data_IF_697447030291
#
_entry.id   IF_697447030291
#
_cell.length_a   1.000
_cell.length_b   1.000
_cell.length_c   1.000
_cell.angle_alpha   90.00
_cell.angle_beta   90.00
_cell.angle_gamma   90.00
#
_symmetry.space_group_name_H-M   'P 1'
#
loop_
_entity.id
_entity.type
_entity.pdbx_description
1 polymer ?
#
# COMPACT_ATOMS: atom_id res chain seq x y z
N UNK A 1 -10.25 -39.60 -0.20
CA UNK A 1 -8.86 -39.04 -0.11
C UNK A 1 -8.70 -37.76 0.95
N UNK A 2 -8.19 -38.27 1.98
CA UNK A 2 -7.89 -37.02 2.85
C UNK A 2 -6.96 -35.77 2.07
N UNK A 3 -7.49 -34.38 1.73
CA UNK A 3 -6.90 -33.39 0.97
C UNK A 3 -6.00 -32.64 1.72
N UNK A 4 -6.06 -32.75 3.35
CA UNK A 4 -4.87 -32.36 3.79
C UNK A 4 -4.66 -33.37 4.88
N UNK A 5 -3.31 -33.07 5.27
CA UNK A 5 -2.07 -33.91 6.67
C UNK A 5 -2.62 -32.36 7.39
N UNK A 6 -1.91 -31.64 7.75
CA UNK A 6 -2.67 -30.83 8.57
C UNK A 6 -3.86 -30.32 9.00
N UNK A 7 -4.18 -30.56 10.60
CA UNK A 7 -5.01 -30.12 10.92
C UNK A 7 -5.89 -29.36 10.72
N UNK A 8 -5.68 -28.08 10.11
CA UNK A 8 -6.50 -26.91 10.51
C UNK A 8 -6.31 -26.49 8.82
N UNK A 9 -7.88 -26.16 8.19
CA UNK A 9 -8.41 -25.27 7.46
C UNK A 9 -8.30 -23.89 7.37
N UNK A 10 -7.39 -23.08 8.20
CA UNK A 10 -7.23 -21.52 8.10
C UNK A 10 -6.58 -20.76 6.82
N UNK A 11 -6.04 -21.84 6.19
CA UNK A 11 -5.42 -20.92 5.06
C UNK A 11 -5.49 -21.77 3.71
N UNK A 12 -4.89 -20.78 2.48
CA UNK A 12 -4.73 -20.76 1.18
C UNK A 12 -3.50 -21.70 0.84
N UNK A 13 -2.56 -21.72 1.81
CA UNK A 13 -1.31 -22.28 1.78
C UNK A 13 -1.60 -23.85 1.96
N UNK A 14 -0.84 -24.64 0.72
CA UNK A 14 -1.04 -26.32 0.71
C UNK A 14 -0.35 -26.53 2.01
N UNK A 15 -0.31 -27.86 2.54
CA UNK A 15 0.68 -28.47 3.58
C UNK A 15 2.20 -28.62 2.79
N UNK A 16 2.31 -28.82 1.73
CA UNK A 16 3.76 -28.74 0.99
C UNK A 16 4.22 -27.20 1.22
N UNK A 17 3.56 -26.11 0.97
CA UNK A 17 3.75 -24.98 1.45
C UNK A 17 3.92 -24.40 2.83
N UNK A 18 3.35 -24.65 3.29
CA UNK A 18 3.42 -24.90 5.02
C UNK A 18 4.73 -25.50 5.45
N UNK A 19 4.74 -26.78 5.09
CA UNK A 19 5.98 -27.44 5.52
C UNK A 19 7.10 -26.49 4.91
N UNK A 20 7.47 -26.02 3.91
CA UNK A 20 8.61 -25.37 2.83
C UNK A 20 8.62 -24.18 3.91
N UNK A 21 8.00 -23.66 4.42
CA UNK A 21 8.11 -22.61 5.16
C UNK A 21 8.52 -22.75 6.38
N UNK A 22 8.15 -23.88 7.16
CA UNK A 22 8.77 -24.11 8.35
C UNK A 22 10.17 -24.27 8.41
N UNK A 23 10.14 -25.91 6.85
CA UNK A 23 11.42 -26.39 7.45
C UNK A 23 12.16 -27.01 6.18
N UNK A 24 11.84 -25.58 4.75
CA UNK A 24 12.82 -25.52 4.24
C UNK A 24 12.46 -26.99 3.13
N UNK A 25 12.12 -26.51 1.89
CA UNK A 25 12.22 -27.69 0.31
C UNK A 25 13.37 -28.73 0.73
N UNK A 26 14.30 -29.03 0.93
CA UNK A 26 15.18 -30.29 1.12
C UNK A 26 14.44 -31.36 2.53
N UNK A 27 14.08 -30.46 2.89
CA UNK A 27 13.21 -31.31 4.38
C UNK A 27 11.84 -32.04 3.57
N UNK A 28 11.33 -31.32 2.81
CA UNK A 28 10.40 -31.50 1.91
C UNK A 28 10.58 -33.51 1.03
N UNK A 29 11.97 -33.00 0.41
CA UNK A 29 12.22 -34.09 -0.60
C UNK A 29 12.38 -34.95 0.22
N UNK A 30 13.31 -35.03 1.73
CA UNK A 30 13.60 -36.14 2.95
C UNK A 30 12.06 -36.74 3.16
N UNK A 31 10.70 -36.31 3.56
CA UNK A 31 9.63 -36.42 3.50
C UNK A 31 9.06 -37.28 2.33
N UNK A 32 9.40 -36.68 1.56
CA UNK A 32 8.53 -37.76 0.22
C UNK A 32 9.57 -38.95 0.10
N UNK A 33 10.59 -39.08 0.77
CA UNK A 33 11.47 -40.30 0.28
C UNK A 33 10.94 -41.66 1.27
N UNK A 34 10.38 -40.72 2.53
CA UNK A 34 10.10 -41.75 3.75
C UNK A 34 8.79 -42.12 3.40
N UNK A 35 8.15 -41.35 2.77
CA UNK A 35 6.76 -41.45 2.28
C UNK A 35 6.52 -43.11 1.13
N UNK A 36 7.75 -43.12 0.38
CA UNK A 36 8.11 -43.94 -0.53
C UNK A 36 8.14 -45.43 -0.35
N UNK A 37 8.30 -45.18 1.52
CA UNK A 37 8.99 -46.75 1.99
C UNK A 37 8.25 -47.26 2.75
N UNK A 38 6.81 -46.78 2.75
CA UNK A 38 5.55 -47.53 3.15
C UNK A 38 5.64 -47.68 4.98
N UNK A 39 6.14 -47.07 5.79
CA UNK A 39 6.70 -47.70 7.46
C UNK A 39 6.61 -45.97 8.17
N UNK A 40 5.65 -44.32 7.49
CA UNK A 40 5.88 -43.41 8.21
C UNK A 40 4.86 -43.00 8.90
N UNK A 41 3.31 -43.50 8.55
CA UNK A 41 2.21 -42.59 8.77
C UNK A 41 2.03 -42.09 9.90
N UNK A 42 2.31 -42.85 11.25
CA UNK A 42 1.73 -42.10 12.36
C UNK A 42 2.88 -41.40 12.94
N UNK A 43 4.22 -41.34 12.44
CA UNK A 43 5.47 -40.07 12.67
C UNK A 43 5.16 -38.74 11.80
N UNK A 44 4.90 -39.04 10.56
CA UNK A 44 4.58 -37.68 9.88
C UNK A 44 3.02 -37.82 10.65
N UNK A 45 2.23 -38.05 10.58
CA UNK A 45 1.28 -37.14 10.82
C UNK A 45 1.43 -36.41 12.28
N UNK A 46 2.41 -36.69 13.03
CA UNK A 46 2.80 -36.09 14.15
C UNK A 46 3.49 -34.88 13.98
N UNK A 47 4.26 -35.04 12.91
CA UNK A 47 5.37 -33.95 12.71
C UNK A 47 3.68 -32.71 11.91
N UNK A 48 3.47 -33.44 11.40
CA UNK A 48 2.47 -32.45 10.22
C UNK A 48 1.42 -31.49 11.80
N UNK A 49 1.16 -32.59 13.08
CA UNK A 49 0.22 -32.08 14.13
C UNK A 49 0.86 -30.63 14.43
N UNK A 50 2.70 -31.13 14.77
CA UNK A 50 3.75 -30.09 15.59
C UNK A 50 3.39 -28.74 14.16
N UNK A 51 3.89 -28.69 13.07
CA UNK A 51 3.91 -27.62 12.11
C UNK A 51 2.65 -26.78 12.25
N UNK A 52 1.28 -27.91 12.53
CA UNK A 52 0.28 -26.86 12.13
C UNK A 52 -0.13 -26.05 13.35
N UNK A 53 0.13 -26.65 14.56
CA UNK A 53 0.35 -25.87 15.80
C UNK A 53 0.87 -24.56 15.50
N UNK A 54 2.27 -24.64 14.68
CA UNK A 54 3.06 -23.54 14.91
C UNK A 54 2.43 -22.53 14.24
N UNK A 55 1.92 -22.94 13.02
CA UNK A 55 1.43 -22.36 11.75
C UNK A 55 0.17 -21.83 12.29
N UNK A 56 -0.83 -22.40 12.85
CA UNK A 56 -2.17 -21.71 13.22
C UNK A 56 -1.50 -20.22 14.38
N UNK A 57 -0.65 -20.64 14.72
CA UNK A 57 -0.21 -19.50 15.85
C UNK A 57 0.06 -18.73 15.10
N UNK A 58 1.06 -18.95 14.14
CA UNK A 58 2.00 -17.82 13.32
C UNK A 58 0.66 -16.87 12.61
N UNK A 59 -0.19 -17.29 12.23
CA UNK A 59 -0.97 -16.73 11.22
C UNK A 59 -2.57 -16.35 12.18
N UNK A 60 -2.43 -16.22 13.05
CA UNK A 60 -3.41 -16.23 13.93
C UNK A 60 -3.33 -14.91 15.17
N UNK A 61 -2.96 -13.59 14.95
CA UNK A 61 -2.96 -12.51 15.87
C UNK A 61 -3.57 -12.79 17.22
N UNK A 62 -4.59 -13.20 17.23
CA UNK A 62 -5.21 -13.44 18.74
C UNK A 62 -4.79 -14.13 20.09
N UNK A 63 -4.28 -15.20 18.51
CA UNK A 63 -3.43 -16.57 19.61
C UNK A 63 -2.10 -16.11 20.01
N UNK A 64 -1.57 -15.08 18.91
CA UNK A 64 -0.52 -14.67 19.52
C UNK A 64 -0.63 -13.38 20.54
N UNK A 65 -1.40 -13.07 20.53
CA UNK A 65 -1.20 -12.02 21.95
C UNK A 65 -1.95 -12.59 23.14
N UNK A 66 -2.93 -13.70 23.19
CA UNK A 66 -2.95 -14.37 24.08
C UNK A 66 -1.81 -15.21 24.53
N UNK A 67 -1.27 -15.39 24.32
CA UNK A 67 0.28 -16.70 24.07
C UNK A 67 1.70 -15.47 24.98
N UNK A 68 1.31 -14.54 24.62
CA UNK A 68 2.56 -13.19 24.78
C UNK A 68 2.20 -12.98 26.34
N UNK A 69 0.60 -12.43 26.67
CA UNK A 69 0.18 -12.40 27.80
C UNK A 69 0.12 -13.58 28.79
N UNK A 70 0.01 -14.85 28.35
CA UNK A 70 -0.15 -16.02 29.13
C UNK A 70 0.68 -16.92 29.21
N UNK A 71 2.00 -16.45 30.24
CA UNK A 71 3.03 -17.65 30.34
C UNK A 71 2.81 -18.94 30.69
N UNK A 72 1.60 -19.41 31.21
CA UNK A 72 0.95 -20.88 31.39
C UNK A 72 0.56 -21.37 29.96
N UNK A 73 0.17 -20.98 29.27
CA UNK A 73 -0.88 -21.41 28.12
C UNK A 73 0.40 -21.76 27.20
N UNK A 74 1.68 -20.56 26.80
CA UNK A 74 2.65 -21.03 26.06
C UNK A 74 3.38 -21.70 26.72
N UNK A 75 3.89 -21.67 28.03
CA UNK A 75 4.35 -22.93 28.27
C UNK A 75 3.77 -24.67 28.07
N UNK A 76 2.53 -24.23 28.14
CA UNK A 76 1.84 -25.38 28.00
C UNK A 76 1.81 -25.89 26.31
N UNK A 77 1.81 -25.21 25.92
CA UNK A 77 1.69 -25.18 23.95
C UNK A 77 2.60 -25.90 23.55
N UNK A 78 4.54 -25.27 24.13
CA UNK A 78 5.50 -25.22 23.55
C UNK A 78 6.03 -26.67 23.99
N UNK A 79 6.01 -27.30 25.57
CA UNK A 79 5.94 -28.37 25.91
C UNK A 79 4.98 -29.68 25.30
N UNK A 80 4.22 -29.19 24.93
CA UNK A 80 3.10 -30.69 24.16
C UNK A 80 3.93 -30.35 22.92
N UNK A 81 4.85 -29.38 21.76
CA UNK A 81 4.90 -29.83 20.82
C UNK A 81 6.36 -30.56 20.83
N UNK A 82 7.02 -29.70 21.99
CA UNK A 82 8.82 -31.27 22.17
C UNK A 82 7.91 -32.44 22.65
N UNK A 83 6.87 -32.77 23.38
CA UNK A 83 6.86 -34.06 23.67
C UNK A 83 6.07 -34.77 22.35
N UNK A 84 6.00 -34.41 21.30
CA UNK A 84 5.16 -34.95 20.63
C UNK A 84 6.58 -35.36 19.69
N UNK A 85 7.31 -34.41 19.32
CA UNK A 85 8.89 -34.47 18.98
C UNK A 85 9.66 -35.65 19.61
N UNK A 86 9.53 -35.35 20.91
CA UNK A 86 10.44 -36.94 21.70
C UNK A 86 9.56 -37.96 21.20
N UNK A 87 8.19 -38.20 21.15
CA UNK A 87 7.27 -39.28 20.57
C UNK A 87 7.99 -40.05 19.21
N UNK A 88 7.77 -38.98 18.30
CA UNK A 88 8.59 -39.19 17.33
C UNK A 88 10.21 -39.82 17.08
N UNK A 89 10.90 -39.10 17.79
CA UNK A 89 11.88 -39.96 18.00
C UNK A 89 12.56 -40.93 18.31
N UNK A 90 11.24 -41.10 19.32
CA UNK A 90 11.47 -42.24 19.84
C UNK A 90 10.59 -44.03 19.52
N UNK A 91 10.21 -43.29 18.06
CA UNK A 91 9.49 -44.09 17.42
C UNK A 91 10.59 -44.27 15.72
N UNK A 92 11.37 -43.74 15.96
CA UNK A 92 12.57 -43.43 14.30
C UNK A 92 13.26 -44.94 14.38
N UNK A 93 13.26 -45.44 15.35
CA UNK A 93 14.33 -46.76 15.55
C UNK A 93 15.76 -46.26 14.47
N UNK A 94 16.26 -45.07 15.00
CA UNK A 94 17.70 -44.82 14.20
C UNK A 94 17.84 -44.35 12.50
N UNK A 95 16.36 -44.50 11.81
CA UNK A 95 16.39 -43.84 10.84
C UNK A 95 16.51 -42.61 10.50
N UNK A 96 17.89 -42.48 9.83
CA UNK A 96 18.39 -41.26 10.06
C UNK A 96 17.96 -40.28 9.23
N UNK A 97 17.03 -40.57 8.34
CA UNK A 97 15.88 -39.10 7.64
C UNK A 97 14.94 -38.94 8.64
N UNK A 98 14.32 -39.68 9.35
CA UNK A 98 13.45 -39.77 10.27
C UNK A 98 13.98 -38.64 11.36
N UNK A 99 15.15 -38.61 11.76
CA UNK A 99 15.95 -37.97 12.80
C UNK A 99 16.33 -36.77 12.20
N UNK A 100 16.75 -36.44 11.09
CA UNK A 100 16.75 -35.24 10.00
C UNK A 100 15.68 -34.62 10.32
N UNK A 101 14.43 -34.68 9.85
CA UNK A 101 13.50 -34.20 9.71
C UNK A 101 12.82 -33.91 11.64
N UNK A 102 13.14 -34.53 12.36
CA UNK A 102 12.96 -33.92 13.65
C UNK A 102 13.98 -33.16 14.43
N UNK A 103 15.14 -33.17 14.20
CA UNK A 103 15.95 -32.52 14.35
C UNK A 103 15.40 -30.64 13.47
N UNK A 104 14.98 -30.42 12.32
CA UNK A 104 14.66 -29.61 11.39
C UNK A 104 13.63 -29.09 12.06
N UNK A 105 12.20 -29.76 12.75
CA UNK A 105 11.65 -29.61 13.44
C UNK A 105 11.75 -28.90 15.12
N UNK A 106 12.90 -29.62 15.39
CA UNK A 106 12.69 -28.91 17.13
C UNK A 106 13.79 -27.73 16.93
N UNK A 107 14.43 -27.31 15.57
CA UNK A 107 14.84 -26.00 15.32
C UNK A 107 13.73 -25.00 14.84
N UNK A 108 12.79 -25.31 14.39
CA UNK A 108 11.60 -24.71 13.99
C UNK A 108 10.67 -24.28 15.32
N UNK A 109 10.30 -25.13 16.08
CA UNK A 109 9.96 -25.51 17.78
C UNK A 109 10.59 -24.21 18.29
N UNK A 110 12.16 -24.11 18.24
CA UNK A 110 13.11 -23.41 19.23
C UNK A 110 12.71 -21.91 18.77
N UNK A 111 12.99 -21.81 17.54
CA UNK A 111 12.34 -20.47 16.82
C UNK A 111 11.31 -20.13 17.30
N UNK A 112 10.11 -20.75 17.22
CA UNK A 112 8.27 -20.14 17.26
C UNK A 112 8.77 -20.28 19.36
N UNK A 113 9.61 -21.11 19.88
CA UNK A 113 9.36 -20.94 21.46
C UNK A 113 10.62 -19.49 21.47
N UNK A 114 11.46 -18.86 20.73
CA UNK A 114 11.70 -17.62 20.73
C UNK A 114 11.49 -16.24 20.59
N UNK A 115 10.61 -16.41 19.61
CA UNK A 115 9.69 -15.56 18.90
C UNK A 115 8.88 -14.78 20.06
N UNK A 116 8.30 -15.13 21.16
CA UNK A 116 7.53 -14.68 22.29
C UNK A 116 8.39 -13.53 23.24
N UNK A 117 9.19 -13.86 23.58
CA UNK A 117 10.10 -12.91 24.71
C UNK A 117 10.67 -11.77 23.26
N UNK A 118 11.18 -12.04 22.45
CA UNK A 118 11.63 -11.08 21.37
C UNK A 118 10.61 -10.19 20.79
N UNK A 119 9.23 -10.59 20.64
CA UNK A 119 8.03 -9.65 20.22
C UNK A 119 7.85 -8.74 21.59
N UNK A 120 7.85 -9.63 22.36
CA UNK A 120 7.71 -8.46 23.69
C UNK A 120 8.37 -7.45 24.23
N UNK A 121 9.70 -7.52 23.78
CA UNK A 121 10.96 -6.94 24.04
C UNK A 121 11.09 -6.06 23.05
N UNK A 122 10.38 -6.24 21.73
CA UNK A 122 10.43 -5.67 20.23
C UNK A 122 9.07 -4.34 20.54
N UNK A 123 7.66 -4.93 21.18
CA UNK A 123 6.95 -4.30 21.53
C UNK A 123 6.79 -3.21 22.20
N UNK A 124 7.94 -3.65 23.35
CA UNK A 124 8.03 -2.86 25.07
C UNK A 124 8.92 -1.56 23.92
N UNK A 125 9.63 -1.66 23.43
CA UNK A 125 11.25 -0.94 22.76
C UNK A 125 10.18 0.17 22.14
N UNK A 126 9.48 -0.37 20.89
CA UNK A 126 8.01 0.61 20.35
C UNK A 126 6.92 1.09 20.71
N UNK A 127 6.88 0.98 21.37
CA UNK A 127 6.00 2.13 22.72
C UNK A 127 6.31 2.34 23.34
N UNK A 128 7.49 2.23 24.05
CA UNK A 128 8.39 3.80 24.68
C UNK A 128 8.67 4.79 23.49
N UNK A 129 9.20 4.55 22.66
CA UNK A 129 9.93 5.00 21.61
C UNK A 129 8.69 5.80 20.98
N UNK A 130 7.68 5.10 20.57
CA UNK A 130 6.99 6.19 19.49
C UNK A 130 5.66 6.47 20.60
N UNK A 131 5.24 6.45 21.71
CA UNK A 131 4.50 6.82 23.08
C UNK A 131 5.40 8.65 22.87
N UNK A 132 6.44 8.52 22.68
CA UNK A 132 6.82 10.30 22.93
C UNK A 132 6.84 11.18 21.87
N UNK A 133 6.33 10.45 20.45
CA UNK A 133 5.91 11.05 19.58
C UNK A 133 4.13 11.28 19.04
N UNK A 134 3.42 10.39 19.60
CA UNK A 134 2.12 10.23 19.25
C UNK A 134 1.76 9.50 20.57
N UNK A 135 0.22 9.81 20.62
CA UNK A 135 -0.47 9.34 21.70
C UNK A 135 -1.15 7.78 21.73
N UNK A 136 -1.01 7.00 22.91
CA UNK A 136 -0.48 5.58 23.16
C UNK A 136 -1.56 5.08 22.56
N UNK A 137 -2.60 5.56 22.37
CA UNK A 137 -3.93 4.96 21.49
C UNK A 137 -3.79 4.88 19.79
N UNK A 138 -2.95 5.49 19.93
CA UNK A 138 -2.34 5.81 17.93
C UNK A 138 -1.36 4.46 17.95
N UNK A 139 -0.67 3.86 18.95
CA UNK A 139 0.13 2.72 18.22
C UNK A 139 -0.23 1.14 18.49
N UNK A 140 -0.99 0.38 18.28
CA UNK A 140 -1.52 -0.50 18.11
C UNK A 140 -0.94 -2.20 17.19
N UNK A 141 -1.00 -2.89 18.71
CA UNK A 141 -0.21 -4.23 18.38
C UNK A 141 -1.40 -5.27 18.18
N UNK A 142 -2.53 -4.80 17.96
CA UNK A 142 -3.90 -6.17 18.57
C UNK A 142 -3.89 -6.48 17.47
N UNK A 143 -4.98 -7.54 18.01
CA UNK A 143 -5.27 -8.41 16.50
C UNK A 143 -5.89 -7.84 15.73
N UNK A 144 -6.91 -6.76 16.08
CA UNK A 144 -8.46 -6.13 14.87
C UNK A 144 -7.29 -5.38 14.01
N UNK A 145 -6.64 -4.82 14.49
CA UNK A 145 -5.80 -3.81 13.53
C UNK A 145 -4.85 -4.60 13.05
N UNK A 146 -4.01 -5.30 13.37
CA UNK A 146 -2.92 -6.15 12.07
C UNK A 146 -4.20 -6.70 11.43
N UNK A 147 -5.20 -7.44 11.56
CA UNK A 147 -6.03 -8.07 10.42
C UNK A 147 -7.11 -7.54 9.38
N UNK A 148 -7.29 -5.97 10.00
CA UNK A 148 -7.91 -4.96 9.09
C UNK A 148 -6.70 -4.55 8.17
N UNK A 149 -5.58 -4.63 8.68
CA UNK A 149 -4.62 -4.06 7.57
C UNK A 149 -3.43 -5.16 6.97
N UNK A 150 -3.96 -6.14 6.98
CA UNK A 150 -3.21 -7.08 6.44
C UNK A 150 -3.06 -7.34 4.90
N UNK A 151 -4.40 -7.03 4.11
CA UNK A 151 -4.49 -6.62 2.74
C UNK A 151 -4.85 -5.58 2.44
N UNK A 152 -4.71 -5.35 0.82
CA UNK A 152 -5.35 -4.03 0.17
C UNK A 152 -6.63 -4.91 -0.63
N UNK A 153 -7.00 -4.51 -2.04
CA UNK A 153 -7.97 -4.94 -2.58
C UNK A 153 -7.42 -5.93 -3.54
N UNK A 154 -6.63 -6.64 -3.73
CA UNK A 154 -6.17 -7.60 -4.30
C UNK A 154 -6.43 -9.09 -3.44
N UNK A 155 -6.84 -8.85 -1.87
CA UNK A 155 -6.88 -9.86 -0.79
C UNK A 155 -5.88 -10.70 -0.84
N UNK A 156 -4.24 -9.76 -0.92
CA UNK A 156 -3.20 -10.57 -0.38
C UNK A 156 -3.16 -10.58 0.69
N UNK A 157 -3.01 -12.07 1.69
CA UNK A 157 -2.51 -11.95 2.85
C UNK A 157 -1.36 -12.75 2.64
N UNK A 158 -0.30 -11.88 3.13
CA UNK A 158 0.76 -12.46 2.99
C UNK A 158 1.32 -12.59 4.45
N UNK A 159 1.81 -11.66 4.83
CA UNK A 159 2.18 -11.58 6.27
C UNK A 159 1.32 -10.52 7.44
N UNK A 160 1.23 -10.14 8.15
CA UNK A 160 0.55 -9.58 9.34
C UNK A 160 1.44 -8.20 9.54
N UNK A 161 1.08 -7.17 9.48
CA UNK A 161 2.11 -6.00 10.08
C UNK A 161 2.47 -6.20 11.79
N UNK A 162 3.48 -5.50 12.41
CA UNK A 162 3.77 -6.03 13.53
C UNK A 162 3.13 -4.70 14.30
N UNK A 163 3.09 -3.45 13.69
CA UNK A 163 2.11 -2.60 14.37
C UNK A 163 1.42 -1.84 13.26
N UNK A 164 0.15 -1.17 13.83
CA UNK A 164 -0.15 -0.13 13.07
C UNK A 164 -0.41 1.32 13.90
N UNK A 165 0.20 2.28 13.46
CA UNK A 165 0.36 3.84 13.28
C UNK A 165 -0.60 4.70 13.07
N UNK A 166 -1.17 5.28 13.60
CA UNK A 166 -2.25 6.42 13.36
C UNK A 166 -1.86 7.74 13.42
N UNK A 167 -1.12 8.66 12.62
CA UNK A 167 -0.60 10.17 13.68
C UNK A 167 -1.85 11.11 13.95
N UNK A 168 -1.88 11.54 14.37
CA UNK A 168 -2.79 12.65 14.99
C UNK A 168 -2.60 13.97 14.09
N UNK A 169 -1.17 14.42 13.83
CA UNK A 169 -1.13 15.05 12.69
C UNK A 169 -0.06 15.22 11.83
N UNK A 170 0.36 15.99 10.58
CA UNK A 170 1.15 15.59 9.91
C UNK A 170 2.68 15.54 10.92
N UNK A 171 3.05 16.97 11.44
CA UNK A 171 3.83 16.84 12.14
C UNK A 171 4.58 15.80 13.15
N UNK A 172 3.64 14.75 13.27
CA UNK A 172 4.28 13.78 13.64
C UNK A 172 5.37 12.34 13.06
N UNK A 173 4.73 12.45 11.50
CA UNK A 173 4.97 11.66 10.59
C UNK A 173 6.42 11.64 10.22
N UNK A 174 7.09 12.63 10.49
CA UNK A 174 8.73 12.61 10.37
C UNK A 174 9.40 11.74 11.32
N UNK A 175 9.11 12.08 12.53
CA UNK A 175 9.62 11.22 14.14
C UNK A 175 9.16 9.81 13.80
N UNK A 176 7.75 9.73 13.22
CA UNK A 176 7.30 8.36 13.46
C UNK A 176 8.31 7.28 12.22
N UNK A 177 8.14 7.91 11.52
CA UNK A 177 9.23 7.37 10.27
C UNK A 177 10.83 6.91 10.77
N UNK A 178 11.24 8.07 10.91
CA UNK A 178 12.53 7.62 11.78
C UNK A 178 12.78 6.73 13.17
N UNK A 179 11.63 6.43 13.54
CA UNK A 179 11.61 5.71 15.37
C UNK A 179 11.34 4.36 14.61
N UNK A 180 10.68 4.23 13.85
CA UNK A 180 10.30 2.93 12.76
C UNK A 180 11.63 2.24 12.14
N UNK A 181 12.47 3.43 11.35
CA UNK A 181 14.02 3.07 10.88
C UNK A 181 14.96 2.61 12.06
N UNK A 182 14.93 3.13 12.80
CA UNK A 182 15.90 3.15 14.97
C UNK A 182 15.67 1.49 15.07
N UNK A 183 13.77 0.91 14.74
CA UNK A 183 13.21 0.17 15.23
C UNK A 183 14.03 -1.03 14.29
N UNK A 184 14.49 -1.37 13.07
CA UNK A 184 14.38 -2.04 12.29
C UNK A 184 13.02 -2.73 11.44
N UNK A 185 12.02 -1.71 11.87
CA UNK A 185 11.03 -1.97 10.80
C UNK A 185 10.95 -1.56 9.53
N UNK A 186 10.22 -2.16 8.73
CA UNK A 186 9.64 -1.87 7.35
C UNK A 186 8.84 -1.26 7.49
N UNK A 187 8.19 0.23 6.35
CA UNK A 187 7.46 0.90 6.71
C UNK A 187 6.31 0.92 5.59
N UNK A 188 5.49 0.25 5.89
CA UNK A 188 4.13 0.73 4.71
C UNK A 188 3.19 1.57 4.46
N UNK A 189 3.24 3.05 4.16
CA UNK A 189 2.11 4.06 4.45
C UNK A 189 0.78 3.43 3.55
N UNK A 190 -0.08 3.48 4.53
CA UNK A 190 -1.54 3.21 3.84
C UNK A 190 -2.55 4.15 3.92
N UNK A 191 -3.77 4.13 3.65
CA UNK A 191 -4.46 5.46 3.51
C UNK A 191 -6.19 4.33 3.45
N UNK A 192 -7.14 3.95 2.49
CA UNK A 192 -7.82 3.45 2.65
C UNK A 192 -7.99 2.03 2.12
N UNK A 193 -7.08 1.47 1.72
CA UNK A 193 -6.75 0.08 1.43
C UNK A 193 -7.16 -0.53 0.03
N UNK A 194 -7.82 0.54 -0.98
CA UNK A 194 -8.41 0.47 -1.95
C UNK A 194 -7.83 -0.47 -3.10
N UNK A 195 -5.86 -0.59 -2.60
CA UNK A 195 -5.09 -0.42 -4.02
C UNK A 195 -5.16 -2.04 -4.76
N UNK A 196 -5.09 -2.19 -6.03
CA UNK A 196 -5.10 -3.45 -6.58
C UNK A 196 -3.63 -4.00 -7.24
N UNK A 197 -2.60 -3.56 -6.37
CA UNK A 197 -1.31 -4.04 -7.05
C UNK A 197 -0.55 -4.36 -5.75
N UNK A 198 -0.76 -4.77 -4.20
CA UNK A 198 -0.43 -5.18 -3.34
C UNK A 198 0.62 -3.99 -2.53
N UNK A 199 0.85 -2.99 -3.15
CA UNK A 199 1.24 -1.85 -1.95
C UNK A 199 1.31 -1.29 -0.93
N UNK A 200 0.23 -2.23 -0.24
CA UNK A 200 -0.27 -1.88 1.02
C UNK A 200 0.08 -3.38 2.00
N UNK A 201 0.00 -4.22 1.73
CA UNK A 201 0.13 -5.70 1.45
C UNK A 201 1.73 -5.94 2.64
N UNK A 202 1.97 -6.07 3.95
CA UNK A 202 3.21 -6.79 4.13
C UNK A 202 3.74 -7.92 3.88
N UNK A 203 4.89 -7.67 3.10
CA UNK A 203 5.55 -9.00 3.00
C UNK A 203 6.48 -10.02 4.03
N UNK A 204 6.69 -8.95 4.94
CA UNK A 204 8.11 -9.36 6.42
C UNK A 204 7.24 -8.96 7.61
N UNK A 205 7.52 -10.27 8.47
CA UNK A 205 6.35 -9.37 10.12
C UNK A 205 7.06 -8.60 10.34
N UNK A 206 7.99 -8.28 10.37
CA UNK A 206 8.77 -6.52 11.34
C UNK A 206 8.23 -5.62 10.18
N UNK A 207 7.04 -5.17 9.97
CA UNK A 207 6.18 -4.45 9.16
C UNK A 207 5.29 -3.30 10.01
N UNK A 208 6.08 -2.25 10.21
CA UNK A 208 4.78 -1.10 10.66
C UNK A 208 4.11 -0.30 9.46
N UNK A 209 2.95 -0.38 9.90
CA UNK A 209 1.89 0.19 8.35
C UNK A 209 1.59 1.50 9.67
N UNK A 210 1.86 2.38 8.63
CA UNK A 210 1.27 3.96 8.87
C UNK A 210 0.11 4.13 8.50
N UNK A 211 -1.22 4.47 8.97
CA UNK A 211 -2.27 4.69 8.66
C UNK A 211 -2.27 5.98 8.57
N UNK A 212 -2.85 6.78 7.52
CA UNK A 212 -3.01 8.31 7.61
C UNK A 212 -4.23 8.43 7.35
N UNK A 213 -5.16 7.65 8.12
CA UNK A 213 -6.82 7.73 8.01
C UNK A 213 -7.07 9.08 8.78
N UNK A 214 -6.45 9.11 9.78
CA UNK A 214 -6.53 10.15 10.89
C UNK A 214 -6.28 11.87 10.60
N UNK A 215 -5.37 11.72 9.77
CA UNK A 215 -4.63 13.38 8.64
C UNK A 215 -5.41 13.79 7.17
N UNK A 216 -6.80 14.34 7.92
CA UNK A 216 -8.38 14.64 7.28
C UNK A 216 -8.21 16.14 7.19
N UNK A 217 -8.18 17.02 7.37
CA UNK A 217 -7.74 18.31 7.22
C UNK A 217 -8.06 18.67 5.79
N UNK A 218 -8.71 19.49 5.52
CA UNK A 218 -9.42 19.57 4.62
C UNK A 218 -9.45 21.23 4.40
N UNK A 219 -9.06 22.06 3.18
CA UNK A 219 -9.18 23.35 4.07
C UNK A 219 -10.41 23.62 2.93
N UNK A 220 -10.76 25.22 3.04
CA UNK A 220 -11.46 25.74 2.17
C UNK A 220 -11.19 26.25 0.51
N UNK A 221 -12.11 25.65 -0.26
CA UNK A 221 -11.86 26.46 -1.45
C UNK A 221 -11.08 27.82 -1.71
N UNK A 222 -9.79 28.43 -2.44
CA UNK A 222 -9.40 29.46 -1.79
C UNK A 222 -8.67 29.65 -3.60
N UNK A 223 -9.02 30.90 -3.97
CA UNK A 223 -7.91 31.22 -5.05
C UNK A 223 -6.88 31.86 -5.31
N UNK A 224 -5.65 31.33 -5.47
CA UNK A 224 -4.47 31.89 -5.40
C UNK A 224 -3.47 31.96 -6.65
N UNK A 225 -2.41 32.62 -6.81
CA UNK A 225 -2.09 33.04 -7.37
C UNK A 225 -0.54 31.95 -7.80
N UNK A 226 -0.67 30.94 -8.64
CA UNK A 226 0.43 29.57 -8.95
C UNK A 226 1.67 30.35 -10.00
N UNK A 227 2.89 29.99 -9.12
CA UNK A 227 4.09 30.07 -9.85
C UNK A 227 4.12 30.44 -11.43
N UNK A 228 4.23 31.45 -12.44
CA UNK A 228 4.03 31.40 -13.86
C UNK A 228 2.84 31.13 -14.43
N UNK A 229 1.42 31.41 -13.50
CA UNK A 229 0.27 31.48 -14.19
C UNK A 229 -0.34 32.75 -14.13
N UNK A 230 -0.33 33.05 -14.98
CA UNK A 230 -1.14 34.36 -15.25
C UNK A 230 -2.39 35.30 -13.98
N UNK A 231 -3.21 34.03 -14.26
CA UNK A 231 -4.61 34.51 -13.41
C UNK A 231 -4.86 33.83 -12.12
N UNK A 232 -5.58 34.08 -10.70
CA UNK A 232 -5.67 33.45 -9.96
C UNK A 232 -6.51 32.12 -10.50
N UNK A 233 -6.07 30.79 -9.65
CA UNK A 233 -7.00 29.13 -10.25
C UNK A 233 -7.31 28.93 -8.53
N UNK A 234 -8.47 28.45 -8.78
CA UNK A 234 -9.03 28.18 -7.47
C UNK A 234 -8.57 26.90 -6.81
N UNK A 235 -7.81 26.52 -5.79
CA UNK A 235 -7.20 25.29 -5.10
C UNK A 235 -7.76 24.48 -4.00
N UNK A 236 -7.76 23.92 -3.50
CA UNK A 236 -7.90 22.85 -2.25
C UNK A 236 -6.90 22.39 -1.63
N UNK A 237 -6.51 22.54 -0.92
CA UNK A 237 -5.74 21.75 0.03
C UNK A 237 -6.77 20.68 0.72
N UNK A 238 -5.84 19.44 0.74
CA UNK A 238 -6.03 18.21 1.80
C UNK A 238 -5.04 17.48 2.11
N UNK A 239 -4.97 16.94 3.18
CA UNK A 239 -4.03 15.75 4.00
C UNK A 239 -4.32 14.31 3.54
N UNK A 240 -2.91 13.36 3.48
CA UNK A 240 -3.08 12.20 2.91
C UNK A 240 -4.40 11.15 3.42
N UNK A 241 -5.05 11.53 4.47
CA UNK A 241 -5.93 11.01 4.79
C UNK A 241 -7.48 10.89 4.58
N UNK A 242 -7.46 12.32 4.51
CA UNK A 242 -8.67 12.57 3.66
C UNK A 242 -9.75 11.89 2.29
N UNK A 243 -10.52 11.47 2.39
CA UNK A 243 -11.21 10.53 1.67
C UNK A 243 -11.61 11.21 0.03
N UNK A 244 -11.49 10.46 -1.21
CA UNK A 244 -11.73 11.63 -2.11
C UNK A 244 -13.02 12.41 -2.37
N UNK A 245 -13.93 11.52 -2.13
CA UNK A 245 -15.17 11.75 -2.19
C UNK A 245 -16.01 13.28 -1.73
N UNK A 246 -14.64 13.46 0.00
CA UNK A 246 -15.16 14.80 0.39
C UNK A 246 -14.18 15.82 -0.34
N UNK A 247 -13.42 15.55 -0.96
CA UNK A 247 -12.41 16.47 -1.73
C UNK A 247 -13.84 17.39 -3.02
N UNK A 248 -13.75 16.15 -3.46
CA UNK A 248 -15.06 15.94 -4.81
C UNK A 248 -16.17 17.19 -4.37
N UNK A 249 -16.80 16.84 -3.27
CA UNK A 249 -18.04 17.23 -2.64
C UNK A 249 -17.38 18.83 -2.50
N UNK A 250 -16.82 19.13 -1.99
CA UNK A 250 -16.19 20.37 -1.18
C UNK A 250 -15.95 21.14 -2.65
N UNK A 251 -15.12 20.73 -3.70
CA UNK A 251 -15.08 21.23 -5.09
C UNK A 251 -16.70 21.54 -5.23
N UNK A 252 -17.55 20.86 -5.59
CA UNK A 252 -18.73 21.31 -6.10
C UNK A 252 -19.88 22.11 -5.36
N UNK A 253 -19.68 21.73 -4.37
CA UNK A 253 -20.33 23.06 -3.26
C UNK A 253 -19.39 24.58 -3.83
N UNK A 254 -18.88 24.42 -4.40
CA UNK A 254 -18.03 25.94 -4.96
C UNK A 254 -18.32 25.83 -6.59
N UNK A 255 -19.18 25.48 -6.92
CA UNK A 255 -19.61 25.11 -8.39
C UNK A 255 -18.32 24.84 -9.30
N UNK A 256 -17.59 24.38 -8.60
CA UNK A 256 -16.17 23.78 -9.24
C UNK A 256 -16.36 21.75 -9.26
N UNK A 257 -15.12 21.53 -9.92
CA UNK A 257 -15.27 19.84 -10.25
C UNK A 257 -13.16 19.60 -10.01
N UNK A 258 -13.33 18.63 -8.93
CA UNK A 258 -12.18 18.12 -8.68
C UNK A 258 -12.17 16.83 -9.49
N UNK A 259 -10.95 16.52 -10.44
CA UNK A 259 -10.86 15.75 -11.18
C UNK A 259 -10.36 14.53 -11.31
N UNK A 260 -9.23 14.51 -9.96
CA UNK A 260 -9.03 12.78 -9.59
C UNK A 260 -10.13 11.90 -9.09
N UNK A 261 -10.61 11.69 -9.68
CA UNK A 261 -12.26 10.84 -9.49
C UNK A 261 -11.63 9.33 -9.88
N UNK A 262 -11.03 8.57 -9.03
CA UNK A 262 -11.17 6.86 -9.13
C UNK A 262 -12.22 6.21 -8.55
N UNK A 263 -12.43 4.97 -9.05
CA UNK A 263 -13.71 4.42 -8.87
C UNK A 263 -14.18 4.04 -7.63
N UNK A 264 -12.79 3.86 -6.85
CA UNK A 264 -12.66 4.07 -5.46
C UNK A 264 -13.00 5.32 -4.67
N UNK A 265 -13.09 6.22 -5.39
CA UNK A 265 -13.46 7.65 -4.69
C UNK A 265 -14.26 7.85 -3.26
N UNK A 266 -15.28 6.47 -2.77
CA UNK A 266 -15.77 6.89 -1.57
C UNK A 266 -14.74 6.23 -0.14
N UNK A 267 -13.96 5.42 -1.40
CA UNK A 267 -13.01 4.98 0.33
C UNK A 267 -11.20 5.19 -0.27
N UNK A 268 -11.33 5.78 -1.36
CA UNK A 268 -9.54 6.08 -1.08
C UNK A 268 -9.18 7.54 -1.05
N UNK A 269 -7.95 7.34 -0.22
CA UNK A 269 -7.45 8.26 0.30
C UNK A 269 -6.66 9.62 -0.36
N UNK A 270 -6.51 10.55 -0.46
CA UNK A 270 -5.78 11.71 -0.88
C UNK A 270 -4.43 11.33 -1.14
N UNK A 271 -3.54 10.33 -0.03
CA UNK A 271 -2.39 10.39 -0.07
C UNK A 271 -2.35 8.44 -0.87
N UNK A 272 -3.34 8.27 -1.36
CA UNK A 272 -3.26 7.14 -1.77
C UNK A 272 -3.14 7.75 -3.46
N UNK A 273 -3.57 8.44 -3.91
CA UNK A 273 -4.23 8.94 -5.38
C UNK A 273 -2.56 9.45 -5.90
N UNK A 274 -2.00 10.43 -4.99
CA UNK A 274 -0.90 11.18 -5.43
C UNK A 274 0.52 9.86 -5.51
N UNK A 275 0.44 9.04 -4.44
CA UNK A 275 1.12 7.86 -4.29
C UNK A 275 1.11 6.93 -5.73
N UNK A 276 -0.22 6.81 -5.98
CA UNK A 276 -0.41 5.70 -7.32
C UNK A 276 -0.46 6.64 -8.51
N UNK A 277 -0.18 8.44 -8.58
CA UNK A 277 -0.80 8.79 -9.73
C UNK A 277 -2.35 8.34 -10.00
N UNK A 278 -3.49 8.70 -9.37
CA UNK A 278 -4.84 7.91 -9.49
C UNK A 278 -5.43 8.62 -10.82
N UNK A 279 -6.21 7.97 -11.43
CA UNK A 279 -6.95 9.01 -12.22
C UNK A 279 -8.27 7.73 -12.70
N UNK A 280 -9.68 8.33 -13.31
CA UNK A 280 -10.97 8.27 -13.23
C UNK A 280 -11.22 8.48 -14.65
N UNK A 281 -12.42 8.72 -14.77
CA UNK A 281 -13.12 8.67 -15.96
C UNK A 281 -12.97 10.17 -16.07
N UNK A 282 -12.91 11.14 -15.14
CA UNK A 282 -12.35 12.73 -15.75
C UNK A 282 -10.59 12.92 -16.39
N UNK A 283 -10.38 11.70 -16.25
CA UNK A 283 -8.95 11.70 -16.77
C UNK A 283 -8.52 12.05 -17.96
N UNK A 284 -9.56 11.90 -18.92
CA UNK A 284 -9.45 12.04 -20.13
C UNK A 284 -9.88 13.47 -20.57
N UNK A 285 -10.00 14.23 -19.66
CA UNK A 285 -10.62 15.84 -19.91
C UNK A 285 -9.02 16.65 -18.91
N UNK A 286 -9.03 16.21 -17.93
CA UNK A 286 -8.33 16.95 -16.93
C UNK A 286 -6.94 15.80 -16.52
N UNK A 287 -6.67 14.92 -17.41
CA UNK A 287 -5.38 14.20 -16.78
C UNK A 287 -6.02 13.17 -15.27
N UNK A 288 -4.28 12.66 -14.95
CA UNK A 288 -4.07 11.90 -13.66
C UNK A 288 -3.91 12.95 -12.83
N UNK A 289 -3.86 12.50 -11.26
CA UNK A 289 -3.43 12.93 -10.16
C UNK A 289 -2.11 14.03 -10.28
N UNK A 290 -1.11 13.24 -10.93
CA UNK A 290 -0.12 14.63 -11.10
C UNK A 290 -0.66 16.20 -11.68
N UNK A 291 -1.54 15.72 -12.99
CA UNK A 291 -1.84 16.82 -13.92
C UNK A 291 -2.23 17.74 -13.16
N UNK A 292 -3.25 17.41 -11.90
CA UNK A 292 -4.21 18.41 -11.17
C UNK A 292 -3.18 18.93 -9.62
N UNK A 293 -1.93 18.37 -9.46
CA UNK A 293 -1.14 19.02 -8.56
C UNK A 293 -0.63 20.17 -8.81
N UNK A 294 -0.59 20.91 -7.29
CA UNK A 294 -0.01 22.51 -7.36
C UNK A 294 0.68 21.89 -6.66
N UNK A 295 1.07 21.52 -5.28
CA UNK A 295 1.86 21.01 -4.63
C UNK A 295 1.63 19.67 -3.74
N UNK A 296 2.63 18.71 -3.24
CA UNK A 296 2.21 17.99 -2.16
C UNK A 296 4.20 17.96 -0.94
N UNK A 297 2.98 17.45 -0.32
CA UNK A 297 4.25 17.12 1.11
C UNK A 297 4.17 15.83 1.26
N UNK A 298 5.94 15.19 1.41
CA UNK A 298 5.76 14.11 2.14
C UNK A 298 7.06 14.08 3.49
N UNK A 299 7.43 12.56 3.88
CA UNK A 299 8.35 12.53 4.50
C UNK A 299 8.92 11.45 3.83
N UNK A 300 10.46 11.52 3.75
CA UNK A 300 11.27 10.62 3.06
C UNK A 300 12.09 9.85 4.34
N UNK A 301 12.90 8.03 3.52
CA UNK A 301 12.74 7.48 5.01
C UNK A 301 14.17 7.76 5.89
N UNK A 302 14.88 8.91 5.61
CA UNK A 302 16.13 9.61 6.93
C UNK A 302 15.29 10.12 7.70
N UNK A 303 13.78 10.31 7.51
CA UNK A 303 13.08 11.00 8.52
C UNK A 303 13.14 12.73 8.16
N UNK A 304 13.50 13.05 7.11
CA UNK A 304 13.16 14.76 6.47
C UNK A 304 11.58 14.67 5.68
N UNK A 305 12.00 16.21 5.96
CA UNK A 305 10.37 16.26 4.82
C UNK A 305 10.98 17.02 3.19
N UNK A 306 9.67 17.16 2.35
CA UNK A 306 10.07 17.18 0.87
C UNK A 306 8.79 17.44 0.99
N UNK A 307 8.80 19.05 0.38
CA UNK A 307 8.06 19.29 -0.08
C UNK A 307 8.68 19.42 -2.00
N UNK A 308 7.17 19.11 -2.78
CA UNK A 308 7.37 19.40 -4.15
C UNK A 308 6.22 20.12 -4.98
N UNK A 309 7.08 21.34 -5.37
CA UNK A 309 5.75 22.40 -6.07
C UNK A 309 5.99 22.47 -7.40
N UNK A 310 4.67 22.28 -8.19
CA UNK A 310 4.93 22.51 -9.55
C UNK A 310 5.38 23.47 -10.15
N UNK A 311 6.05 23.94 -10.82
CA UNK A 311 6.52 25.42 -11.55
C UNK A 311 5.31 25.47 -13.01
N UNK A 312 5.45 26.80 -13.35
CA UNK A 312 4.57 27.21 -14.93
C UNK A 312 3.74 26.16 -15.63
N UNK A 313 2.57 25.92 -14.31
CA UNK A 313 1.84 25.06 -14.63
C UNK A 313 1.06 25.25 -15.57
N UNK A 314 0.62 24.34 -16.63
CA UNK A 314 -0.14 24.93 -17.37
C UNK A 314 -1.66 24.03 -17.51
N UNK A 315 -2.44 23.82 -16.06
CA UNK A 315 -3.74 23.78 -15.84
C UNK A 315 -4.62 22.51 -16.50
N UNK A 316 -3.70 21.66 -17.36
CA UNK A 316 -4.29 21.04 -18.44
C UNK A 316 -3.18 19.67 -17.99
N UNK A 317 -3.21 18.57 -18.97
CA UNK A 317 -2.34 17.13 -19.54
C UNK A 317 -0.31 18.23 -19.22
N UNK A 318 -0.03 17.62 -18.08
CA UNK A 318 1.47 17.66 -18.53
C UNK A 318 2.24 17.57 -19.05
N UNK A 319 1.91 15.93 -19.72
CA UNK A 319 2.65 15.72 -21.31
C UNK A 319 2.01 16.88 -22.39
N UNK A 320 1.61 17.77 -22.15
CA UNK A 320 1.81 18.62 -23.43
C UNK A 320 2.11 20.08 -23.37
N UNK A 321 2.83 19.72 -21.93
CA UNK A 321 3.88 20.91 -22.21
C UNK A 321 5.44 20.79 -22.51
N UNK A 322 6.32 21.47 -23.17
CA UNK A 322 7.78 21.19 -23.67
C UNK A 322 8.08 20.69 -22.41
N UNK A 323 8.58 21.76 -21.73
CA UNK A 323 9.34 21.50 -20.50
C UNK A 323 8.42 21.87 -18.61
N UNK A 324 8.33 20.43 -18.41
CA UNK A 324 7.62 20.64 -17.22
C UNK A 324 8.70 20.76 -16.05
N UNK A 325 8.20 21.48 -14.66
CA UNK A 325 9.19 22.45 -13.96
C UNK A 325 8.55 21.61 -12.50
N UNK A 326 9.43 21.50 -11.16
CA UNK A 326 9.49 21.03 -9.97
C UNK A 326 10.35 21.86 -9.05
N UNK A 327 9.47 22.52 -8.40
CA UNK A 327 10.76 22.79 -6.80
C UNK A 327 10.89 22.09 -6.05
N UNK A 328 11.78 21.74 -5.29
CA UNK A 328 12.22 20.50 -4.37
C UNK A 328 12.75 21.02 -3.49
N UNK A 329 11.61 21.43 -1.90
CA UNK A 329 12.72 21.80 -1.08
C UNK A 329 12.36 20.55 0.10
N UNK A 330 13.56 20.72 0.63
CA UNK A 330 13.63 19.54 1.69
C UNK A 330 14.18 20.35 3.38
N UNK A 331 13.52 19.86 4.49
CA UNK A 331 13.31 20.43 5.59
C UNK A 331 13.82 19.22 6.78
N UNK A 332 14.31 19.45 7.71
CA UNK A 332 14.73 18.96 8.95
C UNK A 332 13.47 18.71 9.23
N UNK A 333 13.55 17.46 10.17
CA UNK A 333 12.63 16.53 10.69
C UNK A 333 11.51 17.51 11.13
N UNK A 334 11.74 18.85 12.07
CA UNK A 334 10.72 19.92 12.50
C UNK A 334 9.76 19.96 11.48
N UNK A 335 10.27 19.99 10.23
CA UNK A 335 9.11 20.52 8.58
C UNK A 335 9.41 22.21 8.53
N UNK A 336 9.91 22.70 9.10
CA UNK A 336 10.40 24.03 8.84
C UNK A 336 11.22 24.86 8.59
N UNK A 337 12.85 23.56 9.54
CA UNK A 337 14.02 24.18 8.67
C UNK A 337 14.47 23.64 7.70
N UNK A 338 15.05 24.74 6.42
CA UNK A 338 15.41 23.96 5.64
C UNK A 338 17.26 23.56 5.78
N UNK A 339 17.34 22.31 4.73
CA UNK A 339 18.38 21.44 4.71
C UNK A 339 19.22 22.34 3.90
N UNK A 340 19.27 23.06 2.45
CA UNK A 340 19.57 23.51 1.54
C UNK A 340 19.17 24.05 0.58
N UNK A 341 19.46 25.04 -0.50
CA UNK A 341 18.89 25.76 -1.17
C UNK A 341 17.91 24.54 -2.32
N UNK A 342 16.09 24.75 -2.24
CA UNK A 342 15.52 24.78 -3.30
C UNK A 342 16.08 24.14 -4.63
N UNK A 343 15.89 22.81 -5.12
CA UNK A 343 16.36 22.26 -6.14
C UNK A 343 15.39 22.09 -7.33
N UNK A 344 15.58 22.62 -8.79
CA UNK A 344 14.48 22.94 -9.95
C UNK A 344 14.99 21.67 -10.83
N UNK A 345 13.75 20.89 -10.93
CA UNK A 345 14.06 19.42 -11.65
C UNK A 345 13.18 19.85 -12.79
N UNK A 346 13.80 19.99 -14.14
CA UNK A 346 13.37 19.95 -15.76
C UNK A 346 13.23 18.73 -16.44
N UNK A 347 12.13 18.61 -16.82
CA UNK A 347 12.58 17.66 -18.00
C UNK A 347 11.12 17.47 -18.52
N UNK A 348 11.55 16.84 -20.33
CA UNK A 348 10.03 17.19 -21.27
C UNK A 348 8.69 16.70 -20.72
N UNK A 349 7.78 17.52 -20.83
CA UNK A 349 6.75 16.62 -20.60
C UNK A 349 6.32 15.46 -21.22
N UNK A 350 6.57 15.20 -22.37
CA UNK A 350 6.41 13.57 -22.80
C UNK A 350 6.72 12.70 -22.27
N UNK A 351 8.06 12.87 -21.04
CA UNK A 351 8.00 11.78 -20.43
C UNK A 351 7.28 11.41 -19.46
N UNK A 352 6.26 11.80 -18.85
CA UNK A 352 5.10 11.39 -18.09
C UNK A 352 4.10 10.42 -18.54
N UNK A 353 3.92 10.38 -19.75
CA UNK A 353 3.01 9.42 -20.54
C UNK A 353 3.47 9.12 -21.59
N UNK A 354 3.71 7.84 -22.14
CA UNK A 354 3.93 7.37 -23.46
C UNK A 354 2.85 8.10 -24.49
N UNK A 355 3.12 8.18 -25.60
CA UNK A 355 1.88 9.20 -26.70
C UNK A 355 0.75 7.82 -26.93
N UNK A 356 -0.70 8.62 -26.99
CA UNK A 356 -1.46 7.83 -27.06
C UNK A 356 -2.43 6.91 -25.78
N UNK A 357 -1.85 7.18 -24.54
CA UNK A 357 -2.03 6.58 -23.38
C UNK A 357 -2.97 7.93 -22.35
N UNK A 358 -3.95 7.66 -21.80
CA UNK A 358 -4.27 8.53 -21.00
C UNK A 358 -3.41 8.17 -19.65
N UNK A 359 -3.55 6.76 -18.89
CA UNK A 359 -2.59 6.93 -17.80
C UNK A 359 -1.15 6.32 -17.82
N UNK A 360 0.29 6.43 -17.88
CA UNK A 360 0.91 5.72 -17.89
C UNK A 360 1.63 5.10 -16.78
N UNK A 361 1.57 3.72 -15.92
CA UNK A 361 1.97 3.10 -15.08
C UNK A 361 3.24 2.55 -15.25
N UNK A 362 4.23 2.03 -16.53
CA UNK A 362 5.59 1.53 -16.68
C UNK A 362 6.28 1.97 -16.43
N UNK A 363 6.71 3.92 -16.13
CA UNK A 363 7.82 4.36 -15.71
C UNK A 363 7.41 4.40 -14.23
N UNK A 364 7.98 3.95 -13.34
CA UNK A 364 8.05 4.06 -12.04
C UNK A 364 8.84 5.29 -11.47
N UNK A 365 10.15 5.82 -12.28
CA UNK A 365 10.96 6.72 -12.03
C UNK A 365 11.00 8.29 -12.29
N UNK A 366 9.76 8.31 -13.34
CA UNK A 366 9.36 9.54 -14.06
C UNK A 366 10.20 10.83 -13.82
N UNK A 367 11.36 10.70 -14.15
CA UNK A 367 12.32 11.48 -14.49
C UNK A 367 13.14 11.90 -13.36
N UNK A 368 12.75 11.27 -12.23
CA UNK A 368 13.27 11.64 -10.97
C UNK A 368 12.55 12.12 -10.01
N UNK A 369 11.00 12.25 -10.47
CA UNK A 369 9.87 12.83 -9.62
C UNK A 369 9.56 12.28 -8.23
N UNK A 370 9.47 12.54 -7.16
CA UNK A 370 9.33 11.97 -6.09
C UNK A 370 8.06 11.99 -5.29
N UNK A 371 7.63 10.69 -4.88
CA UNK A 371 6.33 10.58 -4.50
C UNK A 371 5.35 9.94 -5.43
N UNK A 372 5.34 10.93 -6.74
CA UNK A 372 4.26 10.30 -8.16
C UNK A 372 4.42 9.13 -8.35
N UNK A 373 3.15 8.09 -8.69
CA UNK A 373 3.66 6.45 -8.98
C UNK A 373 4.60 5.77 -7.89
N UNK A 374 5.18 6.29 -7.27
CA UNK A 374 6.40 5.28 -6.30
C UNK A 374 5.43 4.53 -5.58
N UNK A 375 4.00 4.47 -4.91
CA UNK A 375 3.62 3.15 -4.26
C UNK A 375 4.36 3.58 -2.75
N UNK A 376 4.19 4.56 -2.09
CA UNK A 376 5.49 4.80 -1.22
C UNK A 376 6.92 4.31 -0.91
N UNK A 377 7.02 3.48 -2.24
CA UNK A 377 8.53 3.35 -2.18
C UNK A 377 9.74 4.70 -1.98
N UNK A 378 9.76 5.73 -2.17
CA UNK A 378 10.93 6.79 -1.77
C UNK A 378 9.91 7.70 -0.74
N UNK A 379 8.62 7.45 0.14
CA UNK A 379 8.42 7.81 1.12
C UNK A 379 7.23 8.06 1.56
N UNK A 380 6.74 8.87 2.32
CA UNK A 380 5.22 8.49 2.94
C UNK A 380 4.90 10.40 2.78
N UNK A 381 3.23 10.07 1.88
CA UNK A 381 3.04 11.36 1.57
C UNK A 381 1.96 11.83 2.58
N UNK A 382 2.24 13.32 3.12
CA UNK A 382 1.18 13.61 4.06
C UNK A 382 0.11 14.89 4.08
N UNK A 383 0.21 15.32 2.60
CA UNK A 383 -0.98 16.79 2.12
C UNK A 383 -0.27 16.79 0.80
N UNK A 384 -1.82 17.27 -0.03
CA UNK A 384 -1.26 17.54 -1.52
C UNK A 384 -2.45 18.59 -1.63
N UNK A 385 -2.21 19.56 -2.75
CA UNK A 385 -2.73 20.78 -2.79
C UNK A 385 -3.11 20.73 -4.46
N UNK A 386 -4.38 21.06 -4.71
CA UNK A 386 -4.80 20.46 -6.12
C UNK A 386 -5.58 21.78 -6.80
N UNK A 387 -5.45 21.84 -7.97
CA UNK A 387 -6.07 22.52 -8.62
C UNK A 387 -7.35 22.57 -8.67
N UNK A 388 -8.81 23.42 -9.04
CA UNK A 388 -10.16 22.72 -9.04
C UNK A 388 -10.29 23.34 -10.43
N UNK A 389 -11.54 22.70 -11.08
CA UNK A 389 -11.85 23.15 -12.99
C UNK A 389 -13.32 23.54 -12.56
N UNK A 390 -13.64 24.58 -13.87
CA UNK A 390 -14.82 24.88 -14.05
C UNK A 390 -15.60 23.57 -14.59
N UNK A 391 -17.55 23.36 -13.73
CA UNK A 391 -17.87 22.17 -14.31
C UNK A 391 -18.26 22.84 -15.83
N UNK A 392 -18.47 22.15 -16.89
CA UNK A 392 -19.01 22.38 -18.30
C UNK A 392 -20.21 22.69 -18.40
N UNK A 393 -20.99 24.02 -19.28
CA UNK A 393 -22.37 24.75 -18.58
C UNK A 393 -22.96 23.38 -19.47
N UNK A 394 -23.06 22.43 -19.78
CA UNK A 394 -23.88 21.18 -20.50
C UNK A 394 -22.92 19.98 -20.71
N UNK A 395 -23.60 18.97 -20.15
CA UNK A 395 -23.25 18.07 -19.95
C UNK A 395 -24.48 17.14 -20.72
N UNK A 396 -24.34 15.65 -21.06
CA UNK A 396 -24.71 15.10 -22.46
C UNK A 396 -23.81 13.83 -22.02
N UNK A 397 -25.22 12.24 -21.46
CA UNK A 397 -24.28 11.09 -21.78
C UNK A 397 -24.73 10.25 -22.94
N UNK A 398 -24.59 9.62 -24.22
CA UNK A 398 -24.90 8.77 -24.94
C UNK A 398 -24.78 7.52 -24.89
N UNK A 399 -25.34 6.61 -25.04
CA UNK A 399 -25.40 5.37 -25.17
C UNK A 399 -24.77 4.58 -26.31
N UNK A 400 -24.17 4.25 -26.25
CA UNK A 400 -23.69 3.34 -28.23
C UNK A 400 -23.73 1.97 -27.91
N UNK A 401 -24.71 1.05 -28.59
CA UNK A 401 -24.40 -0.01 -28.64
C UNK A 401 -23.68 -0.64 -30.09
N UNK A 402 -22.76 -1.42 -30.10
CA UNK A 402 -22.27 -1.96 -30.94
C UNK A 402 -22.59 -3.91 -31.09
N UNK A 403 -23.24 -4.05 -31.80
CA UNK A 403 -23.69 -5.54 -32.04
C UNK A 403 -22.55 -6.47 -32.65
N UNK A 404 -22.71 -8.08 -32.06
CA UNK A 404 -21.37 -8.89 -32.31
C UNK A 404 -19.85 -8.98 -31.24
N UNK A 405 -19.52 -9.55 -31.35
CA UNK A 405 -18.20 -9.92 -30.54
C UNK A 405 -17.12 -8.96 -31.24
N UNK A 406 -17.57 -9.04 -32.37
CA UNK A 406 -15.76 -7.57 -32.86
C UNK A 406 -15.64 -6.21 -32.33
N UNK A 407 -15.05 -6.03 -31.32
CA UNK A 407 -14.68 -5.18 -30.99
C UNK A 407 -14.07 -3.78 -32.22
N UNK A 408 -13.28 -4.41 -33.12
CA UNK A 408 -12.74 -3.62 -34.02
C UNK A 408 -13.32 -2.45 -35.05
N UNK A 409 -14.84 -2.41 -34.97
CA UNK A 409 -15.93 -1.42 -35.26
C UNK A 409 -15.54 -0.24 -34.16
N UNK A 410 -15.55 -0.69 -32.86
CA UNK A 410 -16.24 0.43 -31.57
C UNK A 410 -15.02 1.09 -32.36
N UNK A 411 -13.77 0.74 -31.63
CA UNK A 411 -13.00 1.68 -31.56
C UNK A 411 -12.39 2.54 -32.53
N UNK A 412 -12.51 2.56 -34.00
CA UNK A 412 -12.31 3.57 -34.71
C UNK A 412 -13.80 4.46 -34.66
N UNK A 413 -14.94 3.90 -34.65
CA UNK A 413 -16.11 4.86 -34.23
C UNK A 413 -15.64 5.92 -32.91
N UNK A 414 -15.41 5.54 -32.06
CA UNK A 414 -15.01 6.26 -30.26
C UNK A 414 -13.87 7.00 -31.26
N UNK A 415 -12.75 6.70 -31.95
CA UNK A 415 -11.73 7.71 -32.59
C UNK A 415 -12.19 8.81 -33.12
N UNK A 416 -12.79 8.28 -33.84
CA UNK A 416 -13.83 9.33 -35.26
C UNK A 416 -14.94 10.02 -34.84
N UNK A 417 -15.46 10.18 -34.06
CA UNK A 417 -16.36 11.36 -33.24
C UNK A 417 -15.33 12.13 -32.38
N UNK A 418 -14.62 11.53 -31.55
CA UNK A 418 -13.52 12.19 -30.33
C UNK A 418 -12.65 13.31 -31.21
N UNK A 419 -12.14 12.85 -32.94
CA UNK A 419 -12.09 13.59 -33.76
C UNK A 419 -12.65 14.93 -34.47
N UNK A 420 -13.92 14.32 -34.51
CA UNK A 420 -14.68 15.12 -34.92
C UNK A 420 -15.39 16.42 -34.37
N UNK A 421 -15.43 15.69 -32.99
CA UNK A 421 -15.56 16.71 -31.41
C UNK A 421 -14.60 17.58 -31.37
N UNK A 422 -13.38 17.32 -31.48
CA UNK A 422 -12.00 18.36 -31.58
C UNK A 422 -11.94 19.15 -32.51
N UNK A 423 -12.15 18.63 -33.67
CA UNK A 423 -12.42 19.74 -35.11
C UNK A 423 -13.33 21.07 -35.06
N UNK A 424 -14.85 20.34 -34.54
CA UNK A 424 -15.63 21.19 -33.91
C UNK A 424 -15.40 22.01 -33.08
N UNK A 425 -14.35 21.72 -32.03
CA UNK A 425 -14.47 22.69 -30.66
C UNK A 425 -13.73 23.68 -31.51
N UNK A 426 -12.32 23.48 -32.18
CA UNK A 426 -11.20 24.35 -32.76
C UNK A 426 -12.37 25.39 -34.13
N UNK A 427 -13.26 25.09 -34.27
CA UNK A 427 -14.32 25.94 -35.18
C UNK A 427 -15.39 26.95 -34.34
N UNK A 428 -15.66 26.29 -33.40
CA UNK A 428 -16.77 26.93 -32.68
C UNK A 428 -16.45 28.21 -31.30
N UNK A 429 -15.15 27.74 -31.23
CA UNK A 429 -14.52 28.52 -29.87
C UNK A 429 -15.71 27.62 -28.80
N UNK A 430 -16.07 26.66 -28.48
CA UNK A 430 -17.01 25.95 -27.57
C UNK A 430 -15.95 24.50 -27.28
N UNK A 431 -16.01 23.97 -26.10
CA UNK A 431 -14.95 22.98 -26.06
C UNK A 431 -15.91 22.06 -25.80
N UNK A 432 -15.98 20.98 -26.45
CA UNK A 432 -16.58 19.54 -26.80
C UNK A 432 -15.19 18.53 -26.11
N UNK A 433 -15.67 17.78 -25.27
CA UNK A 433 -14.94 16.80 -24.94
C UNK A 433 -15.42 15.35 -24.65
N UNK A 434 -15.41 14.58 -25.26
CA UNK A 434 -15.94 13.07 -25.55
C UNK A 434 -15.07 12.54 -24.60
N UNK A 435 -15.80 11.30 -23.62
CA UNK A 435 -15.08 10.07 -22.73
C UNK A 435 -16.23 9.19 -23.02
N UNK A 436 -15.78 8.00 -24.12
CA UNK A 436 -15.52 6.64 -24.64
C UNK A 436 -15.31 6.19 -23.28
N UNK A 437 -16.30 4.86 -22.56
CA UNK A 437 -15.46 3.88 -21.75
C UNK A 437 -15.36 2.37 -22.73
#
# INVERSE_FOLDING_TARGET
MRIREIPYNYTSFSDREIFIRLLGEDMWQVLNQLRGSRKTGRSARMLFEVLGDIWVVNRNPYIQDDLLENNKRRGELIGALYHRLEQITSRAEDNALTLQLVEAAKRAVKKFEAWFPEQKRLRKKALKQLSTITRKDNIDFGGLARVSHVTDATDWRVEFPFVVIRPDSEAETARIVKACVDLGLSIIARGGGTGYTGGAVPLYENTAIINTEKLESLSAVVKQKLPGVDAPVPTIRAEAGVVTRRVSDKARENDLVFAVDPTSQDACTIGGNIAMNAGGKKAVLWGTTLDNLVSWRMVTADGCWLEVTRLNHNLGKIHQQENVEFRLTRYKADGTTLIAEPEILTMPGAIFRKQGLGKDVTDKFLGGLPGIQKEGCDGLITSGVFILHRAPVFTRTVCLEFFGHDLSIAVPAIVEINQFLERKSLCNKSQYSFAGI
#
